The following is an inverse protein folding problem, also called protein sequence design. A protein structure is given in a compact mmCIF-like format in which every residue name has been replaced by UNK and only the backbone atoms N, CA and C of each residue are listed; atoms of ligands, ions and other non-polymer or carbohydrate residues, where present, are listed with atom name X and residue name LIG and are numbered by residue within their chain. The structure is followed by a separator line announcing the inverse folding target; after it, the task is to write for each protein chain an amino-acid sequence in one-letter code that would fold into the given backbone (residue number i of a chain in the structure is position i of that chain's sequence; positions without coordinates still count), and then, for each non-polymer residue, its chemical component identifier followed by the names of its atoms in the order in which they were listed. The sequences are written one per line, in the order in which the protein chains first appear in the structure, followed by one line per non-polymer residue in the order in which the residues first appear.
data_IF_476595261330
#
_entry.id   IF_476595261330
#
_cell.length_a   1.000
_cell.length_b   1.000
_cell.length_c   1.000
_cell.angle_alpha   90.00
_cell.angle_beta   90.00
_cell.angle_gamma   90.00
#
_symmetry.space_group_name_H-M   'P 1'
#
loop_
_entity.id
_entity.type
_entity.pdbx_description
1 polymer ?
#
# COMPACT_ATOMS: atom_id res chain seq x y z
N UNK A 1 -21.56 -19.09 5.77
CA UNK A 1 -20.63 -18.33 5.53
C UNK A 1 -21.25 -17.19 5.81
N UNK A 2 -21.74 -16.02 6.50
CA UNK A 2 -22.34 -15.14 6.30
C UNK A 2 -21.46 -14.00 5.45
N UNK A 3 -22.01 -13.39 4.64
CA UNK A 3 -21.56 -12.57 3.85
C UNK A 3 -22.21 -11.36 4.95
N UNK A 4 -21.00 -10.22 5.32
CA UNK A 4 -21.21 -9.32 6.30
C UNK A 4 -21.87 -8.02 5.57
N UNK A 5 -22.94 -7.70 5.29
CA UNK A 5 -22.98 -6.47 4.40
C UNK A 5 -22.03 -5.55 5.10
N UNK A 6 -21.63 -4.92 4.39
CA UNK A 6 -20.86 -3.36 4.69
C UNK A 6 -21.85 -2.22 4.94
N UNK A 7 -22.12 -1.77 6.37
CA UNK A 7 -23.20 -0.53 6.23
C UNK A 7 -22.04 0.54 5.99
N UNK A 8 -21.01 0.51 5.37
CA UNK A 8 -20.40 1.84 4.83
C UNK A 8 -21.19 1.27 2.87
N UNK A 9 -21.57 0.72 2.49
CA UNK A 9 -22.07 0.61 0.73
C UNK A 9 -22.43 2.00 0.41
N UNK A 10 -21.89 2.05 -0.68
CA UNK A 10 -22.51 3.29 -1.78
C UNK A 10 -23.37 2.67 -2.23
N UNK A 11 -24.68 3.41 -3.02
CA UNK A 11 -25.87 3.11 -4.14
C UNK A 11 -25.10 2.87 -4.71
N UNK A 12 -23.99 3.37 -5.36
CA UNK A 12 -23.29 2.83 -6.50
C UNK A 12 -22.70 1.58 -6.67
N UNK A 13 -23.02 0.67 -5.59
CA UNK A 13 -22.61 -1.06 -5.44
C UNK A 13 -20.87 -0.50 -5.53
N UNK A 14 -19.82 0.20 -4.97
CA UNK A 14 -18.46 0.52 -5.30
C UNK A 14 -18.36 -0.14 -3.88
N UNK A 15 -16.94 -0.70 -3.73
CA UNK A 15 -16.94 -0.44 -2.61
C UNK A 15 -16.16 0.47 -1.88
N UNK A 16 -16.61 0.47 -0.77
CA UNK A 16 -16.04 1.63 0.11
C UNK A 16 -14.50 1.72 0.52
N UNK A 17 -13.51 1.74 0.87
CA UNK A 17 -12.09 1.80 1.19
C UNK A 17 -12.04 2.14 2.52
N UNK A 18 -10.85 1.43 3.36
CA UNK A 18 -10.82 1.90 4.57
C UNK A 18 -10.41 3.09 5.09
N UNK A 19 -10.20 4.20 4.12
CA UNK A 19 -9.83 5.72 4.35
C UNK A 19 -10.89 6.50 4.27
N UNK A 20 -11.88 5.51 3.34
CA UNK A 20 -13.35 6.58 3.44
C UNK A 20 -14.21 6.23 4.64
N UNK A 21 -14.13 4.80 4.71
CA UNK A 21 -14.66 4.57 6.41
C UNK A 21 -13.90 5.24 7.37
N UNK A 22 -13.09 5.49 7.50
CA UNK A 22 -12.32 6.76 8.08
C UNK A 22 -12.63 7.72 7.83
N UNK A 23 -12.91 8.55 7.35
CA UNK A 23 -13.35 9.61 6.95
C UNK A 23 -14.62 10.13 7.81
N UNK A 24 -15.77 8.91 7.45
CA UNK A 24 -16.79 9.03 8.05
C UNK A 24 -16.77 8.75 9.44
N UNK A 25 -15.95 7.81 10.23
CA UNK A 25 -15.99 7.93 11.94
C UNK A 25 -15.27 9.33 11.94
N UNK A 26 -14.37 10.09 11.50
CA UNK A 26 -13.49 11.34 11.88
C UNK A 26 -14.49 12.62 11.61
N UNK A 27 -15.23 12.58 10.65
CA UNK A 27 -16.30 13.82 10.97
C UNK A 27 -17.61 13.38 11.58
N UNK A 28 -17.47 12.47 12.29
CA UNK A 28 -18.77 11.73 13.39
C UNK A 28 -20.09 12.00 12.90
N UNK A 29 -19.86 11.39 11.51
CA UNK A 29 -21.37 10.91 10.75
C UNK A 29 -21.29 9.33 11.19
N UNK A 30 -20.34 8.51 11.68
CA UNK A 30 -20.62 7.58 12.13
C UNK A 30 -21.65 7.06 12.84
N UNK A 31 -21.93 5.73 12.16
CA UNK A 31 -23.62 4.81 13.03
C UNK A 31 -22.52 3.85 14.35
N UNK A 32 -23.59 4.01 14.98
CA UNK A 32 -22.10 2.32 15.94
C UNK A 32 -22.44 1.56 15.69
N UNK A 33 -22.69 0.54 14.60
CA UNK A 33 -22.99 -0.65 13.73
C UNK A 33 -21.51 -0.46 12.84
N UNK A 34 -21.33 0.98 12.21
CA UNK A 34 -20.30 1.66 11.48
C UNK A 34 -19.29 1.24 12.38
N UNK A 35 -18.97 1.89 13.61
CA UNK A 35 -18.09 1.71 14.41
C UNK A 35 -17.58 0.42 14.48
N UNK A 36 -18.26 -0.40 14.47
CA UNK A 36 -18.67 -2.14 15.00
C UNK A 36 -17.65 -2.20 14.39
N UNK A 37 -18.52 -2.65 12.53
CA UNK A 37 -17.88 -3.22 11.55
C UNK A 37 -16.25 -2.39 11.34
N UNK A 38 -15.99 -1.04 11.28
CA UNK A 38 -14.65 -0.81 11.24
C UNK A 38 -13.69 -1.27 11.94
N UNK A 39 -14.37 -1.08 13.10
CA UNK A 39 -13.08 -2.06 14.24
C UNK A 39 -12.69 -2.97 14.16
N UNK A 40 -13.42 -4.05 13.58
CA UNK A 40 -13.73 -5.78 13.33
C UNK A 40 -12.83 -5.96 11.71
N UNK A 41 -12.88 -5.09 11.32
CA UNK A 41 -12.81 -4.50 9.81
C UNK A 41 -10.97 -4.45 9.94
N UNK A 42 -10.59 -3.68 10.75
CA UNK A 42 -9.32 -2.98 11.32
C UNK A 42 -8.71 -4.36 11.74
N UNK A 43 -9.15 -5.18 12.64
CA UNK A 43 -8.15 -6.50 13.26
C UNK A 43 -8.26 -7.46 12.44
N UNK A 44 -9.03 -7.85 10.48
CA UNK A 44 -8.46 -8.51 10.06
C UNK A 44 -7.60 -7.69 9.16
N UNK A 45 -7.77 -6.39 9.12
CA UNK A 45 -7.04 -5.95 7.95
C UNK A 45 -5.08 -5.59 8.58
N UNK A 46 -4.92 -5.48 9.51
CA UNK A 46 -3.84 -4.56 10.00
C UNK A 46 -2.87 -5.71 10.03
N UNK A 47 -3.15 -6.72 10.38
CA UNK A 47 -2.46 -8.18 9.66
C UNK A 47 -1.18 -7.84 8.31
N UNK A 48 -2.21 -7.37 7.69
CA UNK A 48 -1.83 -6.98 6.06
C UNK A 48 -1.07 -6.15 5.92
N UNK A 49 -0.82 -5.05 6.88
CA UNK A 49 -0.15 -3.53 7.06
C UNK A 49 1.32 -3.98 7.27
N UNK A 50 1.09 -4.57 8.78
CA UNK A 50 2.41 -5.53 8.98
C UNK A 50 3.43 -5.88 8.52
N UNK A 51 2.78 -6.92 7.85
CA UNK A 51 3.50 -7.92 6.51
C UNK A 51 3.75 -7.09 5.52
N UNK A 52 2.89 -6.02 5.02
CA UNK A 52 3.77 -5.28 3.85
C UNK A 52 4.81 -4.76 4.51
N UNK A 53 4.81 -3.87 5.57
CA UNK A 53 6.10 -3.20 6.29
C UNK A 53 7.16 -3.73 6.19
N UNK A 54 6.90 -5.40 6.89
CA UNK A 54 8.38 -6.43 7.12
C UNK A 54 8.57 -6.22 5.34
N UNK A 55 8.09 -6.41 4.70
CA UNK A 55 8.49 -6.46 3.03
C UNK A 55 9.19 -5.41 2.91
N UNK A 56 8.55 -4.44 3.07
CA UNK A 56 9.31 -2.66 2.41
C UNK A 56 10.65 -3.07 3.00
N UNK A 57 10.82 -2.87 4.43
CA UNK A 57 11.80 -3.25 5.13
C UNK A 57 13.24 -4.48 4.28
N UNK A 58 12.64 -5.36 4.10
CA UNK A 58 13.24 -6.41 3.60
C UNK A 58 13.54 -6.00 2.20
N UNK A 59 13.08 -4.79 1.56
CA UNK A 59 13.33 -4.52 0.20
C UNK A 59 14.27 -3.41 0.06
N UNK A 60 14.13 -2.60 1.32
CA UNK A 60 15.44 -1.95 1.73
C UNK A 60 16.40 -1.91 1.80
N UNK A 61 16.50 -3.27 2.74
CA UNK A 61 17.59 -3.78 3.56
C UNK A 61 18.61 -4.20 2.03
N UNK A 62 17.75 -5.06 1.19
CA UNK A 62 18.06 -5.60 0.11
C UNK A 62 18.80 -4.12 -0.82
N UNK A 63 18.26 -3.49 -1.46
CA UNK A 63 18.25 -2.46 -2.00
C UNK A 63 19.85 -1.62 -2.01
N UNK A 64 19.80 -1.02 -0.80
CA UNK A 64 20.99 -0.42 0.64
C UNK A 64 22.45 -1.82 0.53
N UNK A 65 21.94 -2.61 0.74
CA UNK A 65 23.22 -3.32 1.04
C UNK A 65 23.68 -4.45 -0.63
N UNK A 66 22.89 -4.96 -0.93
CA UNK A 66 23.12 -6.07 -1.87
C UNK A 66 23.01 -5.01 -3.27
N UNK A 67 22.26 -3.99 -3.44
CA UNK A 67 22.46 -4.33 -5.08
C UNK A 67 21.98 -2.34 -4.94
N UNK A 68 22.65 -1.30 -4.28
CA UNK A 68 22.78 -0.22 -4.26
C UNK A 68 23.96 0.59 -3.93
N UNK A 69 24.45 -0.06 -4.63
CA UNK A 69 26.09 0.65 -4.80
C UNK A 69 26.13 1.13 -5.76
N UNK A 70 27.02 2.27 -5.76
CA UNK A 70 27.10 3.10 -6.79
C UNK A 70 27.55 2.75 -8.81
N UNK A 71 26.92 2.45 -9.27
CA UNK A 71 27.12 2.02 -10.62
C UNK A 71 28.64 2.53 -10.46
N UNK A 72 29.66 1.74 -11.40
CA UNK A 72 31.20 2.03 -11.75
C UNK A 72 30.26 3.00 -12.87
N UNK A 73 31.50 4.07 -13.10
CA UNK A 73 31.37 5.25 -13.94
C UNK A 73 31.94 4.77 -15.25
N UNK A 74 33.01 3.80 -15.56
CA UNK A 74 33.37 3.63 -16.69
C UNK A 74 32.17 2.57 -17.14
N UNK A 75 31.21 1.98 -16.08
CA UNK A 75 30.15 1.01 -17.06
C UNK A 75 29.02 2.27 -17.54
N UNK A 76 28.69 3.11 -17.23
CA UNK A 76 27.89 4.02 -17.31
C UNK A 76 28.26 4.92 -18.60
N UNK A 77 29.51 5.51 -18.11
CA UNK A 77 29.79 5.86 -19.58
C UNK A 77 29.96 5.48 -20.96
N UNK A 78 30.46 3.80 -20.64
CA UNK A 78 30.76 3.00 -22.06
C UNK A 78 29.13 2.94 -22.37
N UNK A 79 28.02 2.88 -21.69
CA UNK A 79 26.97 2.40 -22.06
C UNK A 79 25.94 3.86 -23.00
N UNK A 80 26.74 5.03 -22.65
CA UNK A 80 26.45 6.75 -23.34
C UNK A 80 27.21 6.31 -24.73
N UNK A 81 28.40 6.01 -24.38
CA UNK A 81 28.89 5.91 -25.78
C UNK A 81 28.44 5.52 -26.86
N UNK A 82 28.07 3.79 -26.14
CA UNK A 82 27.19 3.09 -27.15
C UNK A 82 26.01 3.10 -27.79
N UNK A 83 25.10 4.17 -26.68
CA UNK A 83 23.35 4.21 -27.31
C UNK A 83 23.66 5.71 -28.45
N UNK A 84 24.93 6.76 -28.02
CA UNK A 84 25.02 7.84 -28.80
C UNK A 84 25.67 7.31 -29.77
N UNK A 85 26.22 6.30 -30.34
CA UNK A 85 26.71 5.55 -31.58
C UNK A 85 25.97 4.72 -32.38
N UNK A 86 24.26 4.81 -31.82
CA UNK A 86 23.36 3.94 -32.46
C UNK A 86 22.71 5.24 -32.90
N UNK A 87 22.46 6.57 -32.27
CA UNK A 87 21.53 7.83 -33.21
C UNK A 87 22.40 8.50 -34.66
#
# INVERSE_FOLDING_TARGET
MSHLDNPFSKPSGEKVTCLEMLQVILDGEATEEQHLYFKKHMDACMPCYKSFELDMQIRQLIKSKCCGGQVPEDLVDRIKSQVNSIS
#
